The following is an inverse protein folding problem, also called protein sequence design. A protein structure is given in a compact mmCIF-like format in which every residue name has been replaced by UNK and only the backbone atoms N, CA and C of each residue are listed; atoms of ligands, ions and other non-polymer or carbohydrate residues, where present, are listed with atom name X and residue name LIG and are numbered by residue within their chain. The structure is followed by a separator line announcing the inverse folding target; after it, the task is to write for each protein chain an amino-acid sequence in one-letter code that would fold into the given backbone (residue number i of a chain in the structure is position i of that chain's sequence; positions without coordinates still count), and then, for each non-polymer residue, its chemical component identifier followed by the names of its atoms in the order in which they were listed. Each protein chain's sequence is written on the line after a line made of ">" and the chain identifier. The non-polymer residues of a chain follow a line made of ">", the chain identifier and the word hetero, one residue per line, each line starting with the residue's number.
data_IF_090541661374
#
_entry.id   IF_090541661374
#
_cell.length_a   1.000
_cell.length_b   1.000
_cell.length_c   1.000
_cell.angle_alpha   90.00
_cell.angle_beta   90.00
_cell.angle_gamma   90.00
#
_symmetry.space_group_name_H-M   'P 1'
#
loop_
_entity.id
_entity.type
_entity.pdbx_description
1 polymer ?
#
# COMPACT_ATOMS: atom_id res chain seq x y z
N UNK A 1 0.77 -7.61 -67.44
CA UNK A 1 -0.30 -7.82 -66.69
C UNK A 1 0.29 -6.83 -65.49
N UNK A 2 -0.09 -5.89 -65.25
CA UNK A 2 0.41 -5.08 -64.08
C UNK A 2 -0.92 -5.20 -62.97
N UNK A 3 -0.90 -5.71 -61.31
CA UNK A 3 -1.38 -6.20 -60.43
C UNK A 3 -1.27 -4.32 -59.65
N UNK A 4 -2.32 -3.73 -59.86
CA UNK A 4 -2.31 -2.67 -59.20
C UNK A 4 -2.53 -2.93 -57.70
N UNK A 5 -2.19 -2.46 -56.86
CA UNK A 5 -1.99 -2.61 -55.17
C UNK A 5 -2.90 -1.07 -54.78
N UNK A 6 -4.37 -1.39 -54.75
CA UNK A 6 -5.08 -0.61 -53.83
C UNK A 6 -4.88 -0.34 -52.46
N UNK A 7 -4.18 0.60 -52.22
CA UNK A 7 -3.97 1.22 -50.55
C UNK A 7 -5.27 1.64 -50.02
N UNK A 8 -5.72 1.47 -49.18
CA UNK A 8 -6.79 1.66 -48.46
C UNK A 8 -6.00 3.10 -47.21
N UNK A 9 -6.25 4.07 -47.51
CA UNK A 9 -6.11 4.58 -46.11
C UNK A 9 -6.71 4.49 -44.83
N UNK A 10 -5.42 4.04 -43.82
CA UNK A 10 -6.53 3.82 -42.46
C UNK A 10 -7.20 5.24 -41.99
N UNK A 11 -8.32 5.69 -42.07
CA UNK A 11 -8.47 6.63 -41.32
C UNK A 11 -8.23 6.10 -39.59
N UNK A 12 -7.38 6.25 -38.46
CA UNK A 12 -7.28 6.51 -37.57
C UNK A 12 -8.59 7.37 -36.63
N UNK A 13 -9.43 7.38 -36.44
CA UNK A 13 -10.27 8.51 -35.91
C UNK A 13 -10.00 8.25 -34.53
N UNK A 14 -8.95 9.02 -33.66
CA UNK A 14 -8.54 9.59 -32.73
C UNK A 14 -9.98 10.12 -31.81
N UNK A 15 -10.67 9.24 -31.01
CA UNK A 15 -11.40 9.62 -30.24
C UNK A 15 -10.66 9.67 -28.96
N UNK A 16 -10.54 11.75 -29.08
CA UNK A 16 -9.87 12.04 -27.84
C UNK A 16 -11.31 12.24 -26.86
N UNK A 17 -10.80 10.97 -25.98
CA UNK A 17 -12.11 11.40 -24.91
C UNK A 17 -11.28 12.29 -24.09
N UNK A 18 -11.64 13.33 -23.75
CA UNK A 18 -11.31 14.55 -22.68
C UNK A 18 -11.92 14.40 -21.77
N UNK A 19 -11.49 13.33 -21.00
CA UNK A 19 -11.55 13.25 -19.06
C UNK A 19 -10.87 14.81 -19.08
N UNK A 20 -11.53 15.22 -18.04
CA UNK A 20 -10.80 16.39 -17.38
C UNK A 20 -10.21 15.96 -16.26
N UNK A 21 -8.97 15.62 -16.50
CA UNK A 21 -8.12 15.77 -14.93
C UNK A 21 -7.40 16.94 -14.28
N UNK A 22 -8.06 16.93 -13.48
CA UNK A 22 -7.10 18.50 -11.99
C UNK A 22 -6.09 17.54 -11.70
N UNK A 23 -5.18 18.29 -11.02
CA UNK A 23 -4.38 18.16 -9.91
C UNK A 23 -4.39 19.07 -9.37
N UNK A 24 -5.22 19.31 -8.21
CA UNK A 24 -4.76 20.09 -7.15
C UNK A 24 -3.42 20.69 -6.36
N UNK A 25 -3.52 22.31 -6.56
CA UNK A 25 -2.38 22.93 -5.87
C UNK A 25 -1.95 22.53 -4.76
N UNK A 26 -3.42 22.38 -3.97
CA UNK A 26 -3.55 22.36 -2.86
C UNK A 26 -3.52 20.42 -2.44
N UNK A 27 -3.08 19.77 -1.89
CA UNK A 27 -3.19 18.42 -1.39
C UNK A 27 -4.69 18.09 -0.34
N UNK A 28 -5.81 17.64 -0.93
CA UNK A 28 -6.61 17.07 -0.31
C UNK A 28 -6.56 15.80 0.24
N UNK A 29 -7.07 15.65 1.67
CA UNK A 29 -6.78 14.14 2.08
C UNK A 29 -8.39 14.24 2.53
N UNK A 30 -8.59 13.17 1.92
CA UNK A 30 -10.27 12.38 2.41
C UNK A 30 -10.22 11.78 3.74
N UNK A 31 -10.27 11.71 4.56
CA UNK A 31 -10.81 10.77 5.90
C UNK A 31 -11.67 11.22 6.59
N UNK A 32 -12.32 9.36 6.89
CA UNK A 32 -13.21 9.62 8.07
C UNK A 32 -12.90 9.45 9.40
N UNK A 33 -11.49 9.02 9.22
CA UNK A 33 -10.82 8.86 10.59
C UNK A 33 -10.92 10.48 11.63
N UNK A 34 -10.39 10.81 12.63
CA UNK A 34 -10.65 11.56 13.33
C UNK A 34 -9.41 12.79 13.46
N UNK A 35 -8.31 12.20 12.00
CA UNK A 35 -7.20 12.79 12.34
C UNK A 35 -6.85 13.64 10.93
N UNK A 36 -6.20 14.15 10.42
CA UNK A 36 -5.83 14.95 9.13
C UNK A 36 -4.55 14.25 9.12
N UNK A 37 -4.70 14.08 7.39
CA UNK A 37 -3.14 13.41 6.62
C UNK A 37 -2.18 14.20 6.94
N UNK A 38 -1.14 14.28 7.69
CA UNK A 38 -0.07 15.05 7.85
C UNK A 38 0.97 14.70 6.18
N UNK A 39 1.41 15.84 6.21
CA UNK A 39 2.89 15.88 5.36
C UNK A 39 3.96 14.90 5.78
N UNK A 40 4.92 14.82 4.20
CA UNK A 40 6.13 13.46 4.77
C UNK A 40 7.02 13.93 5.88
N UNK A 41 6.81 15.24 5.94
CA UNK A 41 8.25 15.35 7.58
C UNK A 41 7.92 15.09 8.76
N UNK A 42 6.23 14.68 8.70
CA UNK A 42 5.36 14.48 9.92
C UNK A 42 5.24 13.12 9.81
N UNK A 43 6.05 12.33 8.77
CA UNK A 43 6.01 10.60 8.74
C UNK A 43 7.09 10.20 10.15
N UNK A 44 8.10 10.90 10.75
CA UNK A 44 8.85 10.39 11.24
C UNK A 44 8.21 9.93 12.56
N UNK A 45 8.74 8.64 13.51
CA UNK A 45 8.41 7.70 13.93
C UNK A 45 7.56 8.70 15.38
N UNK A 46 6.42 8.05 15.50
CA UNK A 46 5.59 8.32 16.48
C UNK A 46 6.57 8.05 17.87
N UNK A 47 6.95 8.93 18.55
CA UNK A 47 6.72 8.92 19.95
C UNK A 47 5.83 8.49 20.79
N UNK A 48 6.34 7.33 21.64
CA UNK A 48 4.44 7.09 21.95
C UNK A 48 4.26 7.97 23.24
N UNK A 49 3.09 9.02 22.42
CA UNK A 49 2.65 9.70 23.56
C UNK A 49 1.47 8.26 24.17
N UNK A 50 1.69 8.75 25.60
CA UNK A 50 1.10 8.12 26.23
C UNK A 50 -0.29 8.45 26.30
N UNK A 51 -1.11 8.12 25.57
CA UNK A 51 -2.38 7.78 25.21
C UNK A 51 -3.26 7.37 26.04
N UNK A 52 -3.65 7.25 27.42
CA UNK A 52 -4.18 6.18 28.38
C UNK A 52 -5.40 6.34 27.83
N UNK A 53 -6.07 7.32 26.96
CA UNK A 53 -7.54 7.22 26.96
C UNK A 53 -8.33 6.53 25.97
N UNK A 54 -7.16 5.97 25.14
CA UNK A 54 -8.09 5.72 24.14
C UNK A 54 -8.33 4.16 23.70
N UNK A 55 -9.80 3.64 24.18
CA UNK A 55 -9.86 2.27 24.07
C UNK A 55 -10.49 2.17 22.50
N UNK A 56 -9.45 2.81 22.26
CA UNK A 56 -9.94 2.32 20.76
C UNK A 56 -9.08 0.42 20.16
N UNK A 57 -10.16 -0.26 19.62
CA UNK A 57 -9.97 -1.73 19.38
C UNK A 57 -8.76 -1.85 18.36
N UNK A 58 -7.52 -2.32 18.80
CA UNK A 58 -6.46 -2.70 17.76
C UNK A 58 -6.78 -3.15 17.00
N UNK A 59 -5.88 -3.90 16.39
CA UNK A 59 -5.64 -4.76 15.44
C UNK A 59 -5.38 -6.30 15.98
N UNK A 60 -5.87 -7.38 15.87
CA UNK A 60 -5.55 -8.76 16.35
C UNK A 60 -4.03 -9.19 15.66
N UNK A 61 -3.15 -8.92 16.99
CA UNK A 61 -1.83 -10.15 16.72
C UNK A 61 -1.80 -11.37 16.19
N UNK A 62 -2.69 -12.15 16.84
CA UNK A 62 -2.95 -13.41 16.08
C UNK A 62 -3.45 -13.90 14.82
N UNK A 63 -4.04 -12.61 14.31
CA UNK A 63 -4.80 -12.77 12.53
C UNK A 63 -5.07 -11.13 12.54
N UNK A 64 -3.71 -10.77 11.79
CA UNK A 64 -3.94 -9.30 10.98
C UNK A 64 -3.86 -10.06 9.72
N UNK A 65 -5.66 -9.81 8.59
CA UNK A 65 -5.59 -10.19 7.50
C UNK A 65 -5.36 -9.07 6.62
N UNK A 66 -4.53 -8.66 6.08
CA UNK A 66 -4.52 -7.93 4.23
C UNK A 66 -4.63 -8.25 3.21
N UNK A 67 -5.91 -7.39 2.63
CA UNK A 67 -5.59 -7.32 1.25
C UNK A 67 -5.05 -6.36 0.49
N UNK A 68 -4.44 -6.25 -0.67
CA UNK A 68 -3.76 -5.44 -1.42
C UNK A 68 -4.53 -5.78 -2.64
N UNK A 69 -4.95 -4.41 -3.53
CA UNK A 69 -5.77 -4.50 -4.67
C UNK A 69 -6.01 -3.33 -5.21
N UNK A 70 -5.19 -2.79 -6.51
CA UNK A 70 -5.41 -2.03 -7.30
C UNK A 70 -6.95 -2.34 -8.17
N UNK A 71 -7.45 -1.34 -7.89
CA UNK A 71 -9.06 -1.37 -8.16
C UNK A 71 -9.60 -0.97 -9.36
N UNK A 72 -8.92 -0.60 -10.07
CA UNK A 72 -8.85 0.08 -11.57
C UNK A 72 -10.36 1.15 -12.02
N UNK A 73 -10.18 1.70 -10.97
CA UNK A 73 -11.02 3.24 -10.86
C UNK A 73 -12.35 2.10 -10.47
N UNK A 74 -12.72 0.94 -10.86
CA UNK A 74 -14.17 0.16 -10.59
C UNK A 74 -14.39 0.30 -11.95
N UNK A 75 -13.38 0.21 -12.95
CA UNK A 75 -13.77 0.60 -14.27
C UNK A 75 -14.27 -0.66 -14.95
N UNK A 76 -14.25 -2.41 -14.34
CA UNK A 76 -14.97 -3.53 -14.80
C UNK A 76 -16.17 -3.63 -13.57
N UNK A 77 -16.68 -4.68 -14.18
CA UNK A 77 -17.93 -4.80 -13.50
C UNK A 77 -17.70 -6.03 -12.48
N UNK A 78 -18.66 -6.07 -11.14
CA UNK A 78 -18.77 -6.62 -10.23
C UNK A 78 -17.38 -6.38 -8.99
N UNK A 79 -16.58 -5.66 -9.19
CA UNK A 79 -15.79 -4.99 -8.49
C UNK A 79 -16.35 -4.67 -7.01
N UNK A 80 -17.74 -4.20 -6.98
CA UNK A 80 -18.24 -3.84 -5.25
C UNK A 80 -18.76 -5.06 -4.57
N UNK A 81 -19.00 -6.12 -5.62
CA UNK A 81 -19.31 -7.55 -4.90
C UNK A 81 -17.86 -8.22 -4.12
N UNK A 82 -17.03 -8.17 -4.91
CA UNK A 82 -15.71 -8.50 -5.10
C UNK A 82 -15.34 -7.89 -3.50
N UNK A 83 -14.91 -6.55 -3.47
CA UNK A 83 -14.73 -5.76 -2.37
C UNK A 83 -15.65 -5.89 -1.00
N UNK A 84 -16.55 -5.69 -0.84
CA UNK A 84 -17.54 -6.54 0.00
C UNK A 84 -17.64 -7.36 0.27
N UNK A 85 -17.17 -8.40 -0.78
CA UNK A 85 -16.92 -9.51 0.06
C UNK A 85 -15.56 -10.09 0.57
N UNK A 86 -14.84 -9.32 0.40
CA UNK A 86 -12.90 -9.07 1.01
C UNK A 86 -13.27 -8.52 2.35
N UNK A 87 -13.87 -7.59 2.33
CA UNK A 87 -14.18 -6.63 3.56
C UNK A 87 -14.51 -7.42 4.72
N UNK A 88 -15.48 -8.91 4.44
CA UNK A 88 -15.99 -9.61 5.16
C UNK A 88 -14.41 -10.60 5.70
N UNK A 89 -13.24 -10.49 5.33
CA UNK A 89 -12.65 -11.71 6.22
C UNK A 89 -11.20 -10.64 5.87
N UNK A 90 -10.76 -9.58 5.34
CA UNK A 90 -9.97 -8.64 6.09
C UNK A 90 -9.51 -7.75 7.13
N UNK A 91 -8.88 -7.80 7.95
CA UNK A 91 -8.67 -6.42 8.49
C UNK A 91 -8.09 -4.79 8.48
N UNK A 92 -7.22 -5.19 7.40
CA UNK A 92 -6.91 -4.18 6.33
C UNK A 92 -6.77 -4.27 5.05
N UNK A 93 -7.09 -3.48 4.17
CA UNK A 93 -6.97 -3.36 2.74
C UNK A 93 -6.50 -2.01 2.19
N UNK A 94 -5.42 -2.10 1.62
CA UNK A 94 -4.21 -0.99 0.80
C UNK A 94 -4.88 -1.33 -0.72
N UNK A 95 -5.97 0.17 -1.18
CA UNK A 95 -6.34 -0.17 -2.26
C UNK A 95 -5.61 1.30 -3.12
N UNK A 96 -5.52 0.84 -4.57
CA UNK A 96 -4.97 1.79 -5.25
C UNK A 96 -5.70 1.74 -6.41
N UNK A 97 -6.15 2.96 -7.18
CA UNK A 97 -6.66 3.56 -8.29
C UNK A 97 -7.96 3.89 -7.54
N UNK A 98 -8.24 4.04 -5.63
CA UNK A 98 -9.46 4.11 -5.42
C UNK A 98 -9.63 5.46 -6.32
N UNK A 99 -11.43 5.29 -6.61
CA UNK A 99 -12.28 6.36 -7.25
C UNK A 99 -13.33 6.65 -6.18
N UNK A 100 -13.23 7.63 -5.45
CA UNK A 100 -14.10 8.12 -4.22
C UNK A 100 -15.50 8.48 -4.62
N UNK A 101 -16.16 7.71 -5.79
CA UNK A 101 -17.49 7.98 -5.87
C UNK A 101 -18.62 7.55 -5.28
N UNK A 102 -19.91 7.99 -5.78
CA UNK A 102 -20.99 7.58 -4.47
C UNK A 102 -21.10 6.14 -4.47
N UNK A 103 -20.49 4.74 -5.16
CA UNK A 103 -20.41 3.64 -5.19
C UNK A 103 -19.29 2.98 -4.24
N UNK A 104 -18.10 3.76 -4.24
CA UNK A 104 -17.46 3.09 -3.40
C UNK A 104 -17.62 3.84 -2.03
N UNK A 105 -18.19 5.06 -2.20
CA UNK A 105 -18.41 5.74 -0.76
C UNK A 105 -19.76 5.03 -0.31
N UNK A 106 -20.80 4.82 -0.82
CA UNK A 106 -22.00 4.21 0.08
C UNK A 106 -21.25 2.64 0.28
N UNK A 107 -20.36 2.04 -0.40
CA UNK A 107 -19.82 0.53 0.41
C UNK A 107 -19.42 0.96 1.61
N UNK A 108 -18.13 1.86 1.98
CA UNK A 108 -17.26 2.07 2.60
C UNK A 108 -17.98 2.83 4.17
N UNK A 109 -19.69 2.69 3.93
CA UNK A 109 -20.07 3.50 4.90
C UNK A 109 -21.48 1.90 5.31
N UNK A 110 -21.54 1.86 4.20
CA UNK A 110 -22.90 0.65 4.73
C UNK A 110 -21.85 -0.57 5.35
N UNK A 111 -20.33 -0.57 5.13
CA UNK A 111 -19.56 -1.85 6.30
C UNK A 111 -18.99 -1.19 7.23
N UNK A 112 -19.20 0.19 7.65
CA UNK A 112 -18.60 1.18 8.56
C UNK A 112 -17.20 0.94 8.95
N UNK A 113 -16.57 1.26 8.03
CA UNK A 113 -15.45 1.10 7.93
C UNK A 113 -14.66 2.40 8.40
N UNK A 114 -13.14 2.49 8.63
CA UNK A 114 -12.81 3.33 9.01
C UNK A 114 -11.54 3.06 7.74
N UNK A 115 -11.36 4.15 6.81
CA UNK A 115 -10.44 5.10 5.93
C UNK A 115 -10.04 6.01 6.14
N UNK A 116 -8.54 5.76 5.03
CA UNK A 116 -7.54 7.57 5.02
C UNK A 116 -7.51 7.38 3.03
N UNK A 117 -7.45 8.31 2.55
CA UNK A 117 -7.27 7.99 1.20
C UNK A 117 -6.64 8.96 1.31
N UNK A 118 -5.15 9.03 0.32
CA UNK A 118 -4.25 10.03 -0.56
C UNK A 118 -4.50 10.31 -2.02
N UNK A 119 -5.28 11.81 -2.13
CA UNK A 119 -5.75 11.96 -3.63
C UNK A 119 -4.40 12.53 -4.24
N UNK A 120 -4.42 11.41 -5.36
CA UNK A 120 -3.55 11.88 -6.12
C UNK A 120 -4.20 12.60 -7.17
N UNK A 121 -5.03 12.84 -7.95
CA UNK A 121 -5.95 13.78 -9.06
C UNK A 121 -7.43 13.92 -8.38
N UNK A 122 -8.27 14.69 -9.44
CA UNK A 122 -9.53 14.32 -9.94
C UNK A 122 -9.92 14.08 -10.93
N UNK A 123 -10.36 13.09 -11.24
CA UNK A 123 -11.48 12.51 -12.31
C UNK A 123 -12.75 13.22 -12.38
N UNK A 124 -12.66 13.80 -13.46
CA UNK A 124 -14.27 14.91 -13.11
C UNK A 124 -14.92 14.85 -12.33
N UNK A 125 -13.76 15.88 -11.36
CA UNK A 125 -14.40 15.97 -10.12
C UNK A 125 -14.35 14.93 -9.09
N UNK A 126 -14.01 13.45 -9.10
CA UNK A 126 -14.01 12.84 -8.29
C UNK A 126 -12.31 12.04 -8.14
N UNK A 127 -12.74 12.34 -6.92
CA UNK A 127 -11.20 12.00 -6.41
C UNK A 127 -10.85 10.49 -6.45
N UNK A 128 -9.44 10.51 -7.07
CA UNK A 128 -8.86 9.25 -6.82
C UNK A 128 -7.17 9.53 -6.70
N UNK A 129 -7.02 8.29 -6.32
CA UNK A 129 -5.82 8.20 -5.21
C UNK A 129 -5.80 6.66 -4.53
N UNK A 130 -4.68 6.35 -3.57
CA UNK A 130 -4.74 5.23 -3.03
C UNK A 130 -4.76 5.23 -1.59
N UNK A 131 -5.72 4.29 -1.20
CA UNK A 131 -6.93 4.38 0.06
C UNK A 131 -6.58 2.82 1.01
N UNK A 132 -6.42 3.73 1.79
CA UNK A 132 -6.09 2.06 3.15
C UNK A 132 -7.92 2.26 3.92
N UNK A 133 -8.19 1.02 3.79
CA UNK A 133 -9.25 0.83 4.71
C UNK A 133 -9.16 -0.19 6.07
N UNK A 134 -9.70 -0.17 6.72
CA UNK A 134 -9.33 -1.12 8.51
C UNK A 134 -10.38 -0.99 9.22
N UNK A 135 -10.81 -1.90 9.55
CA UNK A 135 -11.45 -2.29 10.84
C UNK A 135 -11.17 -1.53 12.30
N UNK A 136 -9.66 -1.19 12.08
CA UNK A 136 -9.04 -0.81 13.31
C UNK A 136 -9.06 1.03 12.62
N UNK A 137 -8.60 2.29 13.77
CA UNK A 137 -8.77 3.36 13.24
C UNK A 137 -7.23 3.51 13.11
N UNK A 138 -7.09 4.45 12.31
CA UNK A 138 -6.02 5.04 12.05
C UNK A 138 -5.31 5.91 13.18
N UNK A 139 -4.16 5.91 14.37
CA UNK A 139 -3.56 6.58 15.06
C UNK A 139 -3.33 7.52 14.11
N UNK A 140 -2.26 7.41 13.33
CA UNK A 140 -1.44 8.79 12.33
C UNK A 140 -1.57 8.28 10.65
N UNK A 141 -1.75 9.08 9.86
CA UNK A 141 -1.80 8.70 8.64
C UNK A 141 -0.99 10.14 7.67
N UNK A 142 0.25 9.97 6.86
CA UNK A 142 0.42 10.69 6.19
C UNK A 142 1.27 10.39 5.29
N UNK A 143 1.12 11.16 3.60
CA UNK A 143 0.90 10.78 2.31
C UNK A 143 1.73 11.85 1.22
N UNK A 144 2.35 11.95 0.64
CA UNK A 144 2.95 11.90 -0.41
C UNK A 144 2.54 11.62 -1.87
N UNK A 145 2.37 12.48 -2.83
CA UNK A 145 2.92 12.54 -3.97
C UNK A 145 3.80 12.98 -4.91
N UNK A 146 4.05 11.89 -6.04
CA UNK A 146 4.92 11.86 -6.74
C UNK A 146 4.71 12.04 -8.15
N UNK A 147 4.99 13.14 -9.30
CA UNK A 147 4.63 13.29 -10.66
C UNK A 147 5.00 12.72 -11.57
N UNK A 148 4.31 11.37 -12.61
CA UNK A 148 4.80 11.19 -13.34
C UNK A 148 5.70 11.89 -14.37
N UNK A 149 6.89 11.84 -14.79
CA UNK A 149 7.31 12.75 -15.55
C UNK A 149 6.88 13.03 -17.17
N UNK A 150 5.68 11.98 -18.02
CA UNK A 150 5.52 11.63 -19.23
C UNK A 150 4.31 12.37 -19.05
N UNK A 151 3.31 11.95 -18.21
CA UNK A 151 1.89 12.11 -18.37
C UNK A 151 1.35 13.16 -17.33
N UNK A 152 2.70 13.86 -16.32
CA UNK A 152 1.93 14.34 -15.96
C UNK A 152 1.01 14.58 -14.23
N UNK A 153 0.93 12.63 -14.61
CA UNK A 153 -0.52 12.90 -13.47
C UNK A 153 0.43 12.38 -12.41
N UNK A 154 -0.25 12.66 -11.14
CA UNK A 154 0.81 12.00 -9.84
C UNK A 154 0.17 10.88 -9.13
N UNK A 155 1.20 10.21 -8.97
CA UNK A 155 1.08 8.97 -7.83
C UNK A 155 1.25 9.12 -6.91
N UNK A 156 0.29 8.34 -5.92
CA UNK A 156 0.23 8.78 -4.35
C UNK A 156 0.61 7.46 -3.79
N UNK A 157 1.15 7.59 -2.50
CA UNK A 157 1.84 6.59 -1.69
C UNK A 157 1.19 7.16 -0.06
N UNK A 158 0.32 6.31 0.84
CA UNK A 158 -0.41 7.00 1.94
C UNK A 158 0.42 5.61 2.83
N UNK A 159 1.20 5.95 3.99
CA UNK A 159 1.68 5.56 5.57
C UNK A 159 0.64 5.70 6.62
N UNK A 160 0.22 4.96 7.20
CA UNK A 160 -0.87 4.37 7.98
C UNK A 160 0.03 3.86 9.38
N UNK A 161 -0.84 3.89 10.34
CA UNK A 161 -0.31 3.29 12.22
C UNK A 161 -1.69 2.89 12.62
N UNK A 162 -1.51 1.87 13.23
CA UNK A 162 -2.61 1.39 13.54
C UNK A 162 -2.04 0.85 14.84
N UNK A 163 -2.68 1.08 16.05
CA UNK A 163 -2.85 -0.41 17.22
C UNK A 163 -2.54 -1.27 17.20
N UNK A 164 -1.64 -2.27 17.83
CA UNK A 164 -2.41 -3.95 17.81
C UNK A 164 -2.49 -3.85 19.72
N UNK A 165 -3.36 -4.70 19.45
CA UNK A 165 -4.05 -5.02 20.99
C UNK A 165 -3.12 -5.80 21.62
N UNK A 166 -3.13 -5.26 22.72
CA UNK A 166 -1.88 -5.79 23.96
C UNK A 166 -0.75 -5.47 24.02
N UNK A 167 0.06 -5.24 22.22
CA UNK A 167 1.25 -4.23 22.39
C UNK A 167 1.28 -2.88 22.58
N UNK A 168 2.22 -2.40 22.76
CA UNK A 168 2.68 -0.96 22.37
C UNK A 168 3.36 -0.53 21.24
N UNK A 169 4.20 -1.36 20.50
CA UNK A 169 4.23 -1.44 19.08
C UNK A 169 3.36 -1.33 18.13
N UNK A 170 3.14 -0.49 17.25
CA UNK A 170 2.48 -0.17 15.78
C UNK A 170 2.40 -0.54 15.09
N UNK A 171 1.60 -1.52 14.48
CA UNK A 171 1.72 -1.50 13.03
C UNK A 171 1.86 -0.44 12.18
N UNK A 172 2.57 -0.06 10.94
CA UNK A 172 2.85 0.50 10.05
C UNK A 172 2.49 0.04 9.05
N UNK A 173 1.48 0.45 8.01
CA UNK A 173 0.81 0.13 6.90
C UNK A 173 1.64 1.27 5.43
N UNK A 174 2.21 0.90 5.17
CA UNK A 174 2.31 1.63 3.39
C UNK A 174 1.98 1.59 2.42
N UNK A 175 0.38 2.25 1.85
CA UNK A 175 0.18 1.91 0.53
C UNK A 175 0.66 2.41 -0.20
N UNK A 176 1.27 1.88 -1.48
CA UNK A 176 2.24 3.11 -2.47
C UNK A 176 0.94 2.42 -3.90
N UNK A 177 0.92 3.73 -4.84
CA UNK A 177 1.13 3.31 -6.04
C UNK A 177 1.96 4.06 -7.26
N UNK A 178 2.71 2.90 -7.59
CA UNK A 178 4.77 3.29 -7.83
C UNK A 178 4.14 4.27 -9.24
N UNK A 179 5.49 5.00 -9.89
CA UNK A 179 5.70 5.87 -10.72
C UNK A 179 5.45 4.56 -12.08
N UNK A 180 4.48 4.80 -12.90
CA UNK A 180 4.50 4.00 -14.24
C UNK A 180 5.21 4.52 -15.50
N UNK A 181 4.42 5.85 -15.73
CA UNK A 181 5.34 6.47 -17.10
C UNK A 181 6.55 6.85 -17.14
N UNK A 182 7.59 6.85 -17.12
CA UNK A 182 8.77 7.53 -17.20
C UNK A 182 9.91 6.35 -18.02
N UNK A 183 11.24 7.61 -18.58
CA UNK A 183 12.09 7.24 -19.29
C UNK A 183 13.01 6.86 -17.82
N UNK A 184 13.97 5.42 -17.91
CA UNK A 184 14.38 4.95 -17.07
C UNK A 184 14.33 4.90 -15.71
N UNK A 185 14.33 5.29 -14.46
CA UNK A 185 14.33 4.79 -13.37
C UNK A 185 14.24 5.57 -12.13
N UNK A 186 14.88 7.27 -12.76
CA UNK A 186 15.61 8.28 -11.88
C UNK A 186 14.43 8.71 -10.70
N UNK A 187 12.92 9.17 -11.48
CA UNK A 187 11.71 9.19 -10.97
C UNK A 187 11.23 8.25 -9.99
N UNK A 188 11.39 6.73 -10.58
CA UNK A 188 10.75 5.84 -9.28
C UNK A 188 11.94 5.56 -8.13
N UNK A 189 12.91 6.08 -8.38
CA UNK A 189 13.89 6.00 -7.24
C UNK A 189 13.76 6.68 -6.29
N UNK A 190 13.38 8.18 -6.85
CA UNK A 190 13.18 9.35 -5.93
C UNK A 190 11.59 9.07 -5.34
N UNK A 191 10.80 8.38 -5.14
CA UNK A 191 9.50 7.76 -4.84
C UNK A 191 9.56 7.30 -4.24
N UNK A 192 10.78 6.34 -4.35
CA UNK A 192 11.06 4.78 -3.00
C UNK A 192 12.09 5.54 -2.23
N UNK A 193 12.99 6.21 -2.53
CA UNK A 193 13.60 7.07 -1.53
C UNK A 193 13.00 7.99 -0.41
N UNK A 194 11.76 8.92 -1.41
CA UNK A 194 10.95 9.08 -0.31
C UNK A 194 9.84 8.41 0.62
N UNK A 195 9.75 7.54 -0.24
CA UNK A 195 8.81 5.94 0.76
C UNK A 195 9.93 5.85 2.32
N UNK A 196 11.29 5.45 1.73
CA UNK A 196 12.11 5.31 2.40
C UNK A 196 12.66 5.96 3.54
N UNK A 197 12.79 7.19 3.44
CA UNK A 197 12.94 8.39 4.48
C UNK A 197 11.57 8.80 5.74
N UNK A 198 10.37 8.44 5.12
CA UNK A 198 9.60 8.76 5.08
C UNK A 198 9.08 7.40 7.10
N UNK A 199 9.64 6.26 6.57
CA UNK A 199 9.34 5.22 7.23
C UNK A 199 10.65 4.24 7.99
N UNK A 200 12.20 4.94 7.83
CA UNK A 200 13.18 4.03 8.11
C UNK A 200 13.23 4.22 9.89
N UNK A 201 12.76 5.23 10.43
CA UNK A 201 12.93 5.17 11.85
C UNK A 201 11.63 4.53 12.43
N UNK A 202 11.02 4.01 11.75
CA UNK A 202 9.93 2.60 12.23
C UNK A 202 10.57 1.74 12.65
N UNK A 203 10.52 0.90 14.23
CA UNK A 203 11.43 0.23 14.53
C UNK A 203 10.28 -1.03 14.43
N UNK A 204 8.84 -0.90 14.50
CA UNK A 204 7.73 -1.98 15.09
C UNK A 204 7.56 -3.31 13.89
N UNK A 205 6.62 -3.38 13.66
CA UNK A 205 5.89 -3.94 12.46
C UNK A 205 5.79 -3.68 11.31
N UNK A 206 5.88 -3.89 10.32
CA UNK A 206 5.54 -3.15 9.07
C UNK A 206 5.49 -3.91 8.25
N UNK A 207 3.99 -3.19 6.84
CA UNK A 207 3.65 -3.77 5.93
C UNK A 207 3.92 -2.82 4.89
N UNK A 208 5.21 -3.16 3.78
CA UNK A 208 4.70 -2.42 2.44
C UNK A 208 3.36 -2.85 1.54
N UNK A 209 2.93 -2.60 0.93
CA UNK A 209 1.82 -2.54 -0.24
C UNK A 209 1.51 -2.03 -1.44
N UNK A 210 1.70 -2.27 -2.23
CA UNK A 210 0.71 -1.76 -3.30
C UNK A 210 1.06 -2.33 -4.59
N UNK A 211 0.64 -1.44 -6.07
CA UNK A 211 1.25 -1.48 -7.13
C UNK A 211 2.38 -1.23 -7.11
N UNK A 212 3.17 -1.33 -7.63
CA UNK A 212 4.67 -0.85 -7.56
C UNK A 212 5.14 -0.88 -8.63
N UNK A 213 4.02 -0.89 -9.65
CA UNK A 213 4.48 -0.78 -11.51
C UNK A 213 5.82 -1.77 -11.53
N UNK A 214 6.73 -2.58 -10.77
CA UNK A 214 7.58 -3.21 -11.48
C UNK A 214 7.66 -3.70 -12.65
N UNK A 215 7.32 -3.59 -13.79
CA UNK A 215 7.59 -4.21 -15.16
C UNK A 215 8.29 -4.52 -15.91
N UNK A 216 9.41 -4.22 -15.35
CA UNK A 216 11.28 -4.32 -15.66
C UNK A 216 12.07 -4.83 -14.34
N UNK A 217 13.21 -5.24 -14.70
CA UNK A 217 14.12 -6.01 -13.51
C UNK A 217 14.66 -4.64 -12.83
N UNK A 218 14.99 -3.61 -13.57
CA UNK A 218 15.53 -2.27 -13.33
C UNK A 218 15.06 -1.88 -11.84
N UNK A 219 13.63 -1.72 -12.12
CA UNK A 219 12.49 -1.26 -11.16
C UNK A 219 12.68 -2.10 -10.24
N UNK A 220 12.70 -3.64 -10.37
CA UNK A 220 12.38 -4.47 -8.90
C UNK A 220 14.06 -4.08 -8.61
N UNK A 221 14.61 -4.17 -9.32
CA UNK A 221 16.05 -4.04 -8.36
C UNK A 221 15.73 -2.81 -7.52
N UNK A 222 15.42 -1.71 -7.82
CA UNK A 222 15.54 -0.48 -6.52
C UNK A 222 14.39 -1.29 -5.72
N UNK A 223 13.55 -1.92 -5.82
CA UNK A 223 12.56 -2.04 -4.86
C UNK A 223 13.53 -3.39 -4.04
N UNK A 224 13.87 -4.12 -4.07
CA UNK A 224 14.36 -4.42 -3.69
C UNK A 224 15.55 -4.24 -2.80
N UNK A 225 16.30 -2.99 -2.94
CA UNK A 225 16.93 -2.29 -2.37
C UNK A 225 16.30 -1.65 -1.34
N UNK A 226 15.00 -1.29 -1.61
CA UNK A 226 14.42 -0.57 -0.43
C UNK A 226 13.92 -1.71 0.69
N UNK A 227 13.43 -2.96 0.22
CA UNK A 227 12.96 -4.18 0.80
C UNK A 227 14.48 -4.49 2.27
N UNK A 228 15.79 -4.72 1.24
CA UNK A 228 16.81 -4.88 2.13
C UNK A 228 17.39 -3.76 3.08
N UNK A 229 17.22 -2.55 2.70
CA UNK A 229 17.61 -1.50 3.56
C UNK A 229 16.40 -1.01 5.07
N UNK A 230 15.52 -1.54 4.77
CA UNK A 230 13.86 -1.73 5.44
C UNK A 230 14.16 -3.15 6.29
N UNK A 231 15.13 -3.85 5.96
CA UNK A 231 15.41 -5.31 6.58
C UNK A 231 13.50 -6.00 6.98
N UNK A 232 13.11 -6.00 5.45
CA UNK A 232 11.95 -6.58 5.04
C UNK A 232 11.44 -7.95 4.84
N UNK A 233 10.77 -8.51 4.27
CA UNK A 233 10.90 -10.04 3.94
C UNK A 233 9.85 -10.16 2.52
N UNK A 234 9.57 -10.70 1.71
CA UNK A 234 8.86 -10.52 -0.22
C UNK A 234 7.95 -11.91 0.74
N UNK A 235 6.83 -11.77 0.35
CA UNK A 235 6.00 -13.09 -0.34
C UNK A 235 6.43 -13.79 -1.46
N UNK A 236 6.51 -15.28 -1.41
CA UNK A 236 6.54 -16.13 -1.90
C UNK A 236 5.75 -16.68 -2.49
N UNK A 237 5.33 -17.19 -3.56
CA UNK A 237 4.56 -18.06 -3.77
C UNK A 237 4.64 -19.12 -5.01
N UNK A 238 3.84 -20.36 -4.40
CA UNK A 238 4.01 -21.50 -5.45
C UNK A 238 3.60 -21.35 -6.95
N UNK A 239 2.57 -21.27 -7.26
CA UNK A 239 1.66 -20.44 -8.65
C UNK A 239 1.53 -18.65 -8.34
N UNK A 240 2.32 -18.26 -8.96
CA UNK A 240 2.44 -16.88 -9.28
C UNK A 240 1.40 -16.28 -10.00
N UNK A 241 0.32 -15.80 -9.84
CA UNK A 241 -1.01 -15.66 -10.18
C UNK A 241 -1.46 -14.33 -10.13
N UNK A 242 -0.15 -13.30 -9.76
CA UNK A 242 -0.13 -11.93 -9.76
C UNK A 242 -0.39 -11.11 -10.78
N UNK A 243 -0.65 -9.81 -11.32
CA UNK A 243 -0.81 -9.24 -12.27
C UNK A 243 0.46 -9.07 -12.87
N UNK A 244 0.88 -9.74 -14.25
CA UNK A 244 2.23 -9.26 -14.51
C UNK A 244 1.90 -8.61 -15.74
N UNK A 245 2.95 -7.45 -15.98
CA UNK A 245 3.50 -6.56 -17.19
C UNK A 245 4.75 -7.00 -17.88
N UNK A 246 4.83 -7.32 -18.83
CA UNK A 246 6.01 -7.74 -19.64
C UNK A 246 6.85 -9.24 -19.20
N UNK A 247 5.96 -9.90 -18.25
CA UNK A 247 6.48 -10.61 -17.76
C UNK A 247 7.08 -10.75 -16.03
N UNK A 248 6.96 -9.49 -15.74
CA UNK A 248 7.24 -9.08 -13.93
C UNK A 248 5.86 -8.74 -13.47
N UNK A 249 5.86 -9.89 -12.04
CA UNK A 249 4.46 -9.36 -11.54
C UNK A 249 4.95 -7.72 -10.87
N UNK A 250 3.80 -6.99 -10.87
CA UNK A 250 3.79 -5.20 -10.41
C UNK A 250 2.53 -5.02 -9.21
N UNK A 251 2.65 -6.13 -8.58
CA UNK A 251 1.48 -6.18 -6.88
C UNK A 251 2.31 -6.91 -6.16
N UNK A 252 3.08 -6.32 -5.22
CA UNK A 252 3.98 -6.65 -3.94
C UNK A 252 3.08 -6.45 -2.81
N UNK A 253 3.91 -7.37 -1.51
CA UNK A 253 3.46 -6.98 -0.15
C UNK A 253 4.71 -7.26 0.52
N UNK A 254 5.58 -6.47 1.24
CA UNK A 254 6.69 -6.70 1.79
C UNK A 254 6.53 -6.50 3.29
N UNK A 255 6.77 -7.22 3.97
CA UNK A 255 6.65 -7.46 5.53
C UNK A 255 8.13 -7.31 6.42
N UNK A 256 8.20 -6.99 7.53
CA UNK A 256 9.06 -6.59 8.65
C UNK A 256 8.11 -7.01 9.87
N UNK A 257 9.10 -7.99 11.17
CA UNK A 257 8.48 -8.40 12.54
C UNK A 257 6.90 -9.15 12.15
N UNK A 258 6.31 -9.60 11.21
CA UNK A 258 5.34 -10.19 11.18
C UNK A 258 5.71 -11.56 10.21
N UNK A 259 4.74 -12.58 11.10
CA UNK A 259 4.85 -14.37 10.15
C UNK A 259 3.66 -14.11 9.08
N UNK A 260 3.46 -14.79 7.49
CA UNK A 260 2.76 -14.83 6.75
C UNK A 260 2.42 -16.66 7.52
N UNK A 261 0.90 -16.63 7.61
CA UNK A 261 0.12 -17.38 8.29
C UNK A 261 -0.44 -18.32 6.83
N UNK A 262 -1.33 -17.36 6.34
CA UNK A 262 -1.64 -17.70 4.85
C UNK A 262 -1.55 -16.59 4.08
N UNK A 263 -1.90 -17.10 2.80
CA UNK A 263 -1.62 -16.39 1.58
C UNK A 263 -2.02 -16.66 -0.09
N UNK A 264 -2.81 -15.84 -0.68
CA UNK A 264 -3.17 -15.69 -1.50
C UNK A 264 -3.14 -15.31 -2.84
N UNK A 265 -3.44 -15.32 -4.29
CA UNK A 265 -3.76 -14.26 -5.22
C UNK A 265 -5.12 -14.75 -5.33
N UNK A 266 -6.13 -14.08 -5.81
CA UNK A 266 -7.23 -13.95 -6.20
C UNK A 266 -6.85 -14.13 -7.38
N UNK A 267 -8.07 -14.44 -8.62
CA UNK A 267 -8.39 -14.13 -9.77
C UNK A 267 -9.45 -13.70 -10.40
N UNK A 268 -9.68 -12.45 -10.87
CA UNK A 268 -11.10 -11.92 -10.73
C UNK A 268 -10.87 -11.13 -12.20
N UNK A 269 -12.13 -10.91 -12.40
CA UNK A 269 -12.42 -10.46 -13.66
C UNK A 269 -12.94 -8.52 -13.55
N UNK A 270 -12.86 -8.34 -12.21
CA UNK A 270 -13.91 -7.35 -11.86
C UNK A 270 -12.84 -5.56 -11.72
N UNK A 271 -11.21 -6.45 -11.76
CA UNK A 271 -10.52 -5.36 -12.01
C UNK A 271 -9.15 -5.90 -12.91
N UNK A 272 -8.46 -5.36 -13.51
CA UNK A 272 -7.00 -5.35 -14.64
C UNK A 272 -6.29 -6.19 -13.51
N UNK A 273 -6.31 -5.64 -12.31
CA UNK A 273 -5.25 -6.68 -11.20
C UNK A 273 -5.67 -7.84 -10.38
N UNK A 274 -5.25 -8.73 -10.01
CA UNK A 274 -5.86 -9.59 -9.14
C UNK A 274 -5.01 -9.14 -7.66
N UNK A 275 -6.18 -9.25 -6.68
CA UNK A 275 -6.22 -9.16 -5.13
C UNK A 275 -5.15 -10.50 -4.54
N UNK A 276 -3.88 -9.64 -3.81
CA UNK A 276 -3.14 -10.24 -3.17
C UNK A 276 -3.37 -10.20 -1.59
N UNK A 277 -4.11 -11.09 -1.34
CA UNK A 277 -4.41 -11.80 0.35
C UNK A 277 -3.54 -12.47 1.34
N UNK A 278 -3.33 -11.96 2.26
CA UNK A 278 -2.26 -12.28 3.35
C UNK A 278 -2.48 -12.35 4.71
N UNK A 279 -2.42 -13.46 5.52
CA UNK A 279 -3.22 -13.40 7.33
C UNK A 279 -1.32 -13.42 7.65
N UNK A 280 -1.26 -12.40 8.47
CA UNK A 280 0.12 -12.30 9.39
C UNK A 280 -0.44 -12.35 10.96
N UNK A 281 0.47 -13.27 11.48
CA UNK A 281 0.79 -12.94 12.91
C UNK A 281 2.06 -11.92 13.26
N UNK A 282 1.63 -11.43 13.97
CA UNK A 282 3.09 -10.91 14.84
C UNK A 282 3.88 -11.20 15.76
N UNK A 283 4.91 -10.94 15.23
CA UNK A 283 6.35 -12.08 15.38
C UNK A 283 6.43 -11.55 16.89
N UNK A 284 6.67 -12.35 18.06
CA UNK A 284 7.06 -12.03 19.44
C UNK A 284 8.34 -11.57 19.15
N UNK A 285 8.55 -11.16 20.02
CA UNK A 285 10.16 -9.75 20.54
C UNK A 285 11.13 -10.74 20.75
N UNK A 286 12.62 -10.68 20.38
CA UNK A 286 13.15 -11.29 20.80
C UNK A 286 13.70 -10.84 22.02
N UNK A 287 13.30 -11.92 23.62
CA UNK A 287 13.61 -11.89 24.60
C UNK A 287 15.51 -11.61 24.76
N UNK A 288 15.79 -10.62 25.12
CA UNK A 288 16.77 -10.28 25.45
C UNK A 288 16.95 -10.99 26.38
N UNK A 289 17.41 -11.93 26.66
CA UNK A 289 18.04 -13.20 27.88
C UNK A 289 19.00 -12.60 28.19
N UNK A 290 19.07 -11.50 28.95
CA UNK A 290 19.34 -11.08 30.12
C UNK A 290 20.55 -11.93 30.76
N UNK A 291 22.07 -12.20 30.25
CA UNK A 291 23.13 -12.95 30.44
C UNK A 291 22.94 -12.40 32.03
N UNK A 292 22.42 -13.47 32.89
CA UNK A 292 22.92 -13.39 34.49
C UNK A 292 24.04 -13.66 34.29
N UNK A 293 25.24 -12.34 34.70
CA UNK A 293 26.33 -12.46 35.35
C UNK A 293 26.30 -13.34 36.05
N UNK A 294 27.34 -14.19 36.35
CA UNK A 294 27.39 -15.60 37.37
C UNK A 294 28.23 -14.62 38.08
N UNK A 295 27.63 -14.57 39.96
CA UNK A 295 28.74 -14.15 40.52
C UNK A 295 30.12 -14.66 40.53
N UNK A 296 31.08 -14.27 40.98
CA UNK A 296 32.19 -14.51 40.98
C UNK A 296 32.41 -15.13 42.43
N UNK A 297 31.76 -16.30 42.43
CA UNK A 297 32.05 -16.90 44.04
C UNK A 297 33.30 -16.46 44.74
N UNK A 298 33.37 -16.17 45.86
CA UNK A 298 34.34 -16.30 46.85
C UNK A 298 35.90 -16.65 46.21
N UNK A 299 36.80 -16.33 45.96
CA UNK A 299 38.32 -17.43 45.93
C UNK A 299 39.03 -16.27 47.05
N UNK A 300 38.79 -17.05 48.53
CA UNK A 300 39.53 -16.13 49.77
C UNK A 300 39.58 -17.26 50.83
N UNK A 301 40.13 -18.38 50.61
CA UNK A 301 41.14 -18.93 51.64
C UNK A 301 41.75 -20.38 51.31
N UNK A 302 43.07 -19.98 50.73
CA UNK A 302 43.74 -20.72 51.99
C UNK A 302 45.35 -19.89 51.75
#
# INVERSE_FOLDING_TARGET
>A
MLNRFNSLPLIIASLTLTACVSVDSKREDVSNALHDVKEPESCQAITVVNNKDIHEQGLNPENIALLNWNLYKGNNDGWQKDLSSFAQSHDVMTIQEAYLDDKLSGLLQTNNFNWTMNTAFHLNGTAAGVMTVANSKAIQSCGFQNIEPIIRVPKATLVSYYNIDGHDRKLLVANIHGINFTLGVTAYQEQLAQLYDSIQHHDGPMIVAGDFNTWSDDRMAEVMQLVEKLSMSSLEYRVNNKTHVFGNAIDHVFYRQLQPVSKKVWQVSSSDHNPISVTFKLKPEARLIAVREIPEACADSC
#
